data_IF_841228258149
#
_entry.id   IF_841228258149
#
_cell.length_a   1.000
_cell.length_b   1.000
_cell.length_c   1.000
_cell.angle_alpha   90.00
_cell.angle_beta   90.00
_cell.angle_gamma   90.00
#
_symmetry.space_group_name_H-M   'P 1'
#
loop_
_entity.id
_entity.type
_entity.pdbx_description
1 polymer ?
#
# COMPACT_ATOMS: atom_id res chain seq x y z
N UNK A 1 -17.96 27.23 -0.19
CA UNK A 1 -18.61 26.47 1.10
C UNK A 1 -17.69 25.37 0.71
N UNK A 2 -16.57 24.66 0.20
CA UNK A 2 -16.00 23.17 0.26
C UNK A 2 -14.71 23.27 1.03
N UNK A 3 -14.70 24.16 1.82
CA UNK A 3 -13.25 24.58 2.41
C UNK A 3 -13.54 23.48 3.97
N UNK A 4 -14.36 23.60 4.36
CA UNK A 4 -14.49 22.12 5.07
C UNK A 4 -14.17 20.63 5.02
N UNK A 5 -14.01 20.48 3.69
CA UNK A 5 -13.55 19.07 3.60
C UNK A 5 -12.18 18.74 3.85
N UNK A 6 -12.49 18.44 5.53
CA UNK A 6 -11.85 17.44 5.77
C UNK A 6 -11.09 16.76 5.23
N UNK A 7 -9.58 17.45 5.22
CA UNK A 7 -8.01 16.88 5.67
C UNK A 7 -8.34 15.67 7.14
N UNK A 8 -8.78 16.33 8.26
CA UNK A 8 -9.12 15.89 9.18
C UNK A 8 -9.82 14.45 9.28
N UNK A 9 -10.54 14.31 8.37
CA UNK A 9 -11.50 13.08 8.86
C UNK A 9 -11.32 12.32 8.14
N UNK A 10 -10.08 12.05 6.99
CA UNK A 10 -9.53 11.19 6.09
C UNK A 10 -8.32 10.43 7.44
N UNK A 11 -7.77 11.26 8.38
CA UNK A 11 -7.24 10.47 10.11
C UNK A 11 -8.44 9.70 10.43
N UNK A 12 -9.49 10.25 10.81
CA UNK A 12 -10.40 9.71 11.70
C UNK A 12 -11.17 8.41 10.85
N UNK A 13 -10.92 8.18 9.59
CA UNK A 13 -11.75 7.28 8.73
C UNK A 13 -10.29 6.48 8.86
N UNK A 14 -9.31 6.56 8.79
CA UNK A 14 -8.02 5.96 8.33
C UNK A 14 -8.26 5.03 10.00
N UNK A 15 -8.03 6.34 11.30
CA UNK A 15 -8.17 5.31 12.33
C UNK A 15 -9.40 4.14 12.76
N UNK A 16 -9.93 4.55 12.21
CA UNK A 16 -11.43 3.61 12.09
C UNK A 16 -11.26 2.19 11.48
N UNK A 17 -10.55 2.58 10.30
CA UNK A 17 -9.97 1.45 9.25
C UNK A 17 -8.66 0.58 10.10
N UNK A 18 -8.25 0.97 10.72
CA UNK A 18 -7.18 0.79 11.25
C UNK A 18 -7.26 -0.65 12.65
N UNK A 19 -8.68 0.34 13.36
CA UNK A 19 -9.42 -0.44 14.35
C UNK A 19 -9.74 -1.99 13.83
N UNK A 20 -10.90 -2.05 12.52
CA UNK A 20 -11.33 -2.60 12.65
C UNK A 20 -10.35 -3.60 11.77
N UNK A 21 -9.65 -3.33 10.99
CA UNK A 21 -8.35 -4.65 10.28
C UNK A 21 -7.27 -4.26 11.05
N UNK A 22 -6.72 -3.85 11.84
CA UNK A 22 -5.37 -3.62 12.06
C UNK A 22 -4.61 -3.22 11.34
N UNK A 23 -3.32 -2.69 11.85
CA UNK A 23 -2.29 -1.90 11.27
C UNK A 23 -1.29 -2.85 10.17
N UNK A 24 -1.39 -4.15 10.48
CA UNK A 24 -0.34 -4.91 9.43
C UNK A 24 -1.64 -5.23 8.02
N UNK A 25 -2.54 -5.25 8.28
CA UNK A 25 -3.94 -6.22 7.25
C UNK A 25 -4.11 -4.84 6.45
N UNK A 26 -4.25 -3.77 6.31
CA UNK A 26 -4.45 -2.68 5.25
C UNK A 26 -3.08 -2.64 4.62
N UNK A 27 -1.67 -2.67 4.81
CA UNK A 27 -0.89 -2.66 3.80
C UNK A 27 -0.89 -3.81 3.19
N UNK A 28 -1.37 -5.19 3.65
CA UNK A 28 -1.41 -6.57 3.39
C UNK A 28 -2.45 -6.40 2.17
N UNK A 29 -3.62 -6.01 2.08
CA UNK A 29 -4.80 -5.53 1.22
C UNK A 29 -4.25 -4.59 -0.01
N UNK A 30 -3.58 -3.61 0.46
CA UNK A 30 -2.85 -3.09 -0.59
C UNK A 30 -2.12 -3.88 -1.66
N UNK A 31 -1.27 -4.03 -1.04
CA UNK A 31 0.09 -4.80 -1.55
C UNK A 31 -0.75 -6.15 -2.48
N UNK A 32 -1.76 -6.86 -2.36
CA UNK A 32 -2.42 -7.94 -2.96
C UNK A 32 -3.14 -7.34 -3.98
N UNK A 33 -4.09 -5.99 -3.63
CA UNK A 33 -5.16 -5.78 -4.67
C UNK A 33 -3.91 -4.76 -5.79
N UNK A 34 -2.38 -4.44 -5.13
CA UNK A 34 -1.72 -3.43 -6.08
C UNK A 34 -1.10 -4.43 -7.28
N UNK A 35 -0.85 -5.75 -6.69
CA UNK A 35 -0.05 -6.90 -7.48
C UNK A 35 -1.51 -7.51 -8.81
N UNK A 36 -2.91 -7.30 -8.24
CA UNK A 36 -4.05 -7.78 -9.07
C UNK A 36 -4.23 -6.59 -10.61
N UNK A 37 -4.08 -5.06 -10.10
CA UNK A 37 -3.89 -3.86 -10.83
C UNK A 37 -2.59 -3.66 -11.49
N UNK A 38 -1.82 -4.50 -11.26
CA UNK A 38 -0.10 -4.28 -11.97
C UNK A 38 -0.28 -5.26 -12.86
N UNK A 39 -0.63 -6.09 -13.29
CA UNK A 39 -0.93 -7.29 -13.98
C UNK A 39 -1.84 -6.83 -15.15
N UNK A 40 -2.95 -6.25 -14.76
CA UNK A 40 -4.18 -6.03 -15.06
C UNK A 40 -3.06 -4.55 -16.72
N UNK A 41 -2.70 -3.49 -15.82
CA UNK A 41 -2.34 -2.74 -16.30
C UNK A 41 -1.42 -2.82 -17.40
N UNK A 42 -0.28 -4.39 -17.16
CA UNK A 42 0.29 -4.75 -17.93
C UNK A 42 0.05 -5.25 -19.24
N UNK A 43 -0.43 -6.30 -18.96
CA UNK A 43 -1.63 -6.67 -19.94
C UNK A 43 -2.10 -5.66 -21.08
N UNK A 44 -3.14 -4.57 -20.12
CA UNK A 44 -3.75 -4.13 -21.27
C UNK A 44 -2.60 -2.33 -21.49
N UNK A 45 -2.00 -2.37 -20.97
CA UNK A 45 -1.04 -1.36 -21.74
C UNK A 45 -0.55 -1.91 -23.48
N UNK A 46 -0.50 -0.35 -24.05
CA UNK A 46 -0.32 -0.25 -25.11
C UNK A 46 1.01 -0.20 -25.40
N UNK A 47 1.88 -0.24 -26.10
CA UNK A 47 3.64 -0.28 -25.96
C UNK A 47 4.14 0.24 -25.84
N UNK A 48 3.77 1.74 -25.77
CA UNK A 48 4.15 2.77 -25.20
C UNK A 48 4.00 3.72 -24.08
N UNK A 49 3.30 3.05 -23.65
CA UNK A 49 3.28 3.79 -21.68
C UNK A 49 3.77 2.94 -20.27
N UNK A 50 5.05 3.12 -20.65
CA UNK A 50 5.42 2.30 -19.28
C UNK A 50 5.90 3.70 -18.45
N UNK A 51 5.31 4.21 -17.81
CA UNK A 51 4.83 5.07 -16.26
C UNK A 51 6.01 4.34 -15.48
N UNK A 52 7.01 5.44 -14.98
CA UNK A 52 8.15 4.47 -14.03
C UNK A 52 6.90 4.09 -12.41
N UNK A 53 6.95 2.84 -12.51
CA UNK A 53 6.57 2.58 -10.99
C UNK A 53 7.33 3.21 -9.38
N UNK A 54 7.10 4.26 -9.36
CA UNK A 54 8.00 5.12 -8.09
C UNK A 54 7.39 3.78 -6.90
N UNK A 55 8.09 3.12 -6.69
CA UNK A 55 8.82 2.02 -5.66
C UNK A 55 7.33 2.19 -3.96
N UNK A 56 6.48 1.12 -4.23
CA UNK A 56 5.61 1.45 -3.18
C UNK A 56 6.67 0.77 -1.63
N UNK A 57 7.21 2.06 -1.46
CA UNK A 57 7.82 1.48 -0.08
C UNK A 57 6.69 0.96 1.30
N UNK A 58 6.75 0.03 1.26
CA UNK A 58 6.60 -0.94 2.74
C UNK A 58 7.19 -2.00 2.76
N UNK A 59 8.23 -2.33 2.86
CA UNK A 59 8.59 -4.13 3.44
C UNK A 59 8.67 -3.64 5.29
N UNK A 60 7.82 -4.72 5.84
CA UNK A 60 7.87 -4.87 7.12
C UNK A 60 8.97 -6.03 7.17
N UNK A 61 10.10 -5.81 7.88
CA UNK A 61 11.06 -6.27 8.45
C UNK A 61 10.81 -7.03 9.72
N UNK A 62 10.59 -8.16 8.92
CA UNK A 62 10.52 -9.37 9.84
C UNK A 62 11.65 -9.83 10.61
N UNK A 63 12.01 -9.09 12.18
CA UNK A 63 12.86 -9.89 12.94
C UNK A 63 13.53 -11.03 12.48
N UNK A 64 14.48 -11.42 11.79
CA UNK A 64 14.88 -13.23 12.38
C UNK A 64 16.79 -12.19 12.79
N UNK A 65 16.61 -11.82 13.66
CA UNK A 65 17.92 -11.60 14.86
C UNK A 65 18.42 -13.31 14.96
N UNK A 66 18.73 -13.72 14.30
CA UNK A 66 19.13 -15.63 14.09
C UNK A 66 20.70 -15.06 13.49
N UNK A 67 22.15 -14.68 14.62
CA UNK A 67 22.80 -15.14 14.89
C UNK A 67 24.13 -15.84 13.87
N UNK A 68 25.26 -14.96 13.34
CA UNK A 68 26.04 -15.04 12.20
C UNK A 68 26.66 -16.56 13.02
N UNK A 69 27.72 -17.03 11.33
CA UNK A 69 28.63 -17.48 11.65
C UNK A 69 29.59 -18.14 12.64
N UNK A 70 30.52 -19.19 12.68
CA UNK A 70 31.42 -20.05 11.68
C UNK A 70 31.00 -21.33 10.64
#
# INVERSE_FOLDING_TARGET
>A
MLSNLTGWHFIIILFVVLLLFGAPKLPALARSMGQSMKILKTELAPTDAAVPDEKPATAPAATTLDKPKP
#
